data_IF_790322370628
#
_entry.id   IF_790322370628
#
_cell.length_a   1.000
_cell.length_b   1.000
_cell.length_c   1.000
_cell.angle_alpha   90.00
_cell.angle_beta   90.00
_cell.angle_gamma   90.00
#
_symmetry.space_group_name_H-M   'P 1'
#
loop_
_entity.id
_entity.type
_entity.pdbx_description
1 polymer ?
#
# COMPACT_ATOMS: atom_id res chain seq x y z
N UNK A 1 28.40 21.41 -10.16
CA UNK A 1 27.69 21.60 -11.33
C UNK A 1 27.67 20.51 -11.89
N UNK A 2 26.83 19.43 -11.62
CA UNK A 2 26.58 18.37 -12.73
C UNK A 2 26.64 18.56 -14.21
N UNK A 3 27.20 18.17 -15.41
CA UNK A 3 27.18 18.23 -16.67
C UNK A 3 25.39 17.82 -16.94
N UNK A 4 24.68 18.49 -17.06
CA UNK A 4 23.17 18.33 -17.37
C UNK A 4 23.49 17.16 -18.76
N UNK A 5 22.62 16.15 -18.62
CA UNK A 5 22.84 15.17 -20.13
C UNK A 5 21.70 15.19 -21.24
N UNK A 6 22.08 14.77 -22.12
CA UNK A 6 20.35 14.85 -22.93
C UNK A 6 19.26 13.72 -22.76
N UNK A 7 18.50 14.23 -22.70
CA UNK A 7 17.01 12.98 -22.24
C UNK A 7 17.70 11.52 -23.45
N UNK A 8 17.87 11.70 -24.70
CA UNK A 8 18.49 10.75 -25.50
C UNK A 8 19.54 9.65 -24.90
N UNK A 9 20.48 10.50 -24.36
CA UNK A 9 21.64 9.33 -24.28
C UNK A 9 21.52 8.77 -22.37
N UNK A 10 20.94 9.86 -21.28
CA UNK A 10 20.28 8.63 -20.38
C UNK A 10 19.27 8.01 -20.62
N UNK A 11 18.14 8.11 -21.39
CA UNK A 11 17.30 6.84 -22.33
C UNK A 11 17.91 6.01 -22.54
N UNK A 12 19.06 5.96 -23.29
CA UNK A 12 19.97 5.00 -23.89
C UNK A 12 20.86 3.91 -23.01
N UNK A 13 21.20 4.65 -21.60
CA UNK A 13 21.46 4.28 -19.98
C UNK A 13 20.69 3.31 -19.72
N UNK A 14 19.51 3.87 -19.39
CA UNK A 14 18.04 2.95 -18.94
C UNK A 14 17.69 1.98 -19.60
N UNK A 15 18.03 1.79 -20.77
CA UNK A 15 17.99 0.51 -21.71
C UNK A 15 19.08 -0.72 -20.68
N UNK A 16 20.27 -0.40 -20.66
CA UNK A 16 21.02 -0.77 -20.01
C UNK A 16 21.22 -1.07 -19.30
N UNK A 17 20.77 -0.58 -17.89
CA UNK A 17 20.44 -0.50 -16.41
C UNK A 17 19.24 0.10 -16.16
N UNK A 18 17.87 -0.72 -16.07
CA UNK A 18 17.23 -0.46 -16.21
C UNK A 18 16.86 -0.17 -14.28
N UNK A 19 17.48 -0.77 -13.78
CA UNK A 19 16.90 -0.69 -12.67
C UNK A 19 17.68 0.48 -11.28
N UNK A 20 18.43 1.18 -12.06
CA UNK A 20 19.06 2.58 -11.92
C UNK A 20 18.64 3.65 -11.73
N UNK A 21 17.93 4.06 -10.28
CA UNK A 21 17.23 4.84 -9.59
C UNK A 21 17.75 6.32 -10.56
N UNK A 22 19.06 6.46 -9.72
CA UNK A 22 19.75 7.72 -10.36
C UNK A 22 19.65 8.27 -11.95
N UNK A 23 19.88 6.87 -12.67
CA UNK A 23 19.34 7.53 -14.15
C UNK A 23 17.72 7.89 -14.29
N UNK A 24 17.29 7.01 -13.69
CA UNK A 24 15.78 7.39 -13.82
C UNK A 24 15.28 8.88 -13.08
N UNK A 25 15.60 9.55 -11.96
CA UNK A 25 15.48 10.70 -11.27
C UNK A 25 16.37 11.54 -12.59
N UNK A 26 17.61 11.35 -13.37
CA UNK A 26 17.70 12.47 -14.53
C UNK A 26 17.03 12.71 -15.50
N UNK A 27 16.84 11.51 -15.22
CA UNK A 27 15.58 11.21 -17.07
C UNK A 27 14.37 12.31 -16.97
N UNK A 28 13.62 12.03 -15.60
CA UNK A 28 12.56 13.08 -15.48
C UNK A 28 13.07 14.80 -15.32
N UNK A 29 14.17 14.85 -14.93
CA UNK A 29 14.42 16.33 -14.48
C UNK A 29 15.25 16.89 -15.92
N UNK A 30 15.34 15.87 -17.21
CA UNK A 30 16.11 16.25 -18.42
C UNK A 30 14.57 16.18 -19.00
N UNK A 31 13.64 15.74 -18.97
CA UNK A 31 12.22 16.08 -19.68
C UNK A 31 12.04 17.48 -18.99
N UNK A 32 12.11 17.64 -17.56
CA UNK A 32 11.40 18.93 -17.90
C UNK A 32 12.19 20.29 -17.83
N UNK A 33 13.19 20.12 -17.79
CA UNK A 33 14.24 21.17 -17.86
C UNK A 33 14.41 21.91 -19.04
N UNK A 34 14.00 20.84 -20.43
CA UNK A 34 13.84 20.82 -21.87
C UNK A 34 15.03 21.38 -22.27
N UNK A 35 15.78 21.82 -22.13
CA UNK A 35 17.30 21.89 -22.81
C UNK A 35 16.94 23.59 -22.44
N UNK A 36 17.05 24.11 -21.23
CA UNK A 36 17.36 25.67 -20.87
C UNK A 36 15.97 26.23 -21.00
N UNK A 37 14.90 25.57 -21.64
CA UNK A 37 13.64 25.95 -22.31
C UNK A 37 12.23 26.35 -21.36
N UNK A 38 12.84 25.11 -20.44
CA UNK A 38 11.68 24.70 -19.35
C UNK A 38 10.17 24.35 -20.56
N UNK A 39 9.33 24.03 -19.33
CA UNK A 39 8.21 23.29 -20.41
C UNK A 39 6.45 24.32 -19.66
N UNK A 40 5.87 25.02 -21.14
CA UNK A 40 5.23 25.82 -21.39
C UNK A 40 3.94 25.19 -21.85
N UNK A 41 2.71 26.53 -21.71
CA UNK A 41 1.70 25.90 -22.82
C UNK A 41 2.22 25.55 -23.96
N UNK A 42 2.55 26.59 -24.86
CA UNK A 42 3.63 27.00 -25.85
C UNK A 42 4.47 25.59 -26.51
N UNK A 43 4.64 24.95 -25.62
CA UNK A 43 5.68 23.86 -25.83
C UNK A 43 5.35 23.14 -26.76
N UNK A 44 5.82 22.77 -27.85
CA UNK A 44 5.65 21.67 -29.01
C UNK A 44 5.50 20.12 -28.41
N UNK A 45 3.76 19.70 -28.88
CA UNK A 45 3.58 18.83 -28.74
C UNK A 45 4.61 17.57 -28.09
N UNK A 46 5.50 17.08 -29.56
CA UNK A 46 6.33 16.01 -28.79
C UNK A 46 7.47 16.48 -27.51
N UNK A 47 7.41 17.61 -27.34
CA UNK A 47 8.01 17.46 -25.60
C UNK A 47 7.43 17.05 -24.88
N UNK A 48 5.91 17.50 -24.73
CA UNK A 48 5.04 17.45 -23.96
C UNK A 48 4.98 15.79 -23.95
N UNK A 49 5.42 15.08 -24.71
CA UNK A 49 4.75 13.71 -24.89
C UNK A 49 6.14 13.40 -24.03
N UNK A 50 7.32 13.47 -24.32
CA UNK A 50 8.49 13.25 -23.99
C UNK A 50 8.16 12.99 -22.23
N UNK A 51 7.72 14.31 -21.79
CA UNK A 51 7.68 14.30 -20.18
C UNK A 51 6.60 13.55 -19.78
N UNK A 52 5.33 13.16 -20.38
CA UNK A 52 4.19 12.31 -20.37
C UNK A 52 5.34 10.54 -20.01
N UNK A 53 5.67 10.40 -21.43
CA UNK A 53 6.17 9.00 -21.17
C UNK A 53 7.25 8.74 -20.03
N UNK A 54 7.93 9.73 -20.18
CA UNK A 54 8.89 9.91 -19.24
C UNK A 54 8.45 9.42 -17.76
N UNK A 55 7.47 10.32 -17.33
CA UNK A 55 6.96 9.99 -16.24
C UNK A 55 5.71 8.44 -15.97
N UNK A 56 5.31 8.29 -16.67
CA UNK A 56 4.56 7.33 -17.14
C UNK A 56 5.33 6.08 -16.84
N UNK A 57 6.47 5.73 -17.87
CA UNK A 57 7.60 4.72 -17.57
C UNK A 57 8.04 4.63 -15.68
N UNK A 58 8.57 5.79 -15.53
CA UNK A 58 9.21 5.73 -13.94
C UNK A 58 8.03 5.70 -13.18
N UNK A 59 6.79 5.68 -13.13
CA UNK A 59 6.23 5.98 -12.06
C UNK A 59 5.17 4.33 -12.24
N UNK A 60 5.26 3.95 -13.16
CA UNK A 60 5.22 2.35 -13.53
C UNK A 60 6.24 1.13 -12.68
N UNK A 61 7.20 1.84 -13.08
CA UNK A 61 8.58 1.08 -12.33
C UNK A 61 8.69 1.47 -10.99
N UNK A 62 8.86 2.54 -10.14
CA UNK A 62 8.85 3.50 -9.51
C UNK A 62 7.17 3.81 -8.72
N UNK A 63 5.67 3.24 -8.50
CA UNK A 63 4.84 3.78 -8.17
C UNK A 63 4.29 4.04 -7.01
N UNK A 64 5.17 3.82 -5.69
CA UNK A 64 4.93 4.42 -4.74
C UNK A 64 5.50 5.66 -4.21
N UNK A 65 6.30 6.19 -4.95
CA UNK A 65 6.92 7.20 -4.91
C UNK A 65 6.09 8.82 -5.30
N UNK A 66 5.23 8.82 -4.37
CA UNK A 66 4.00 9.87 -3.87
C UNK A 66 4.55 11.15 -4.49
N UNK A 67 5.65 11.85 -4.23
CA UNK A 67 6.18 13.05 -4.63
C UNK A 67 6.77 13.22 -6.39
N UNK A 68 6.76 12.13 -6.64
CA UNK A 68 6.68 12.37 -8.36
C UNK A 68 5.12 12.11 -8.98
N UNK A 69 4.20 11.81 -8.32
CA UNK A 69 2.86 11.52 -8.94
C UNK A 69 1.93 13.04 -8.31
N UNK A 70 2.43 13.65 -7.40
CA UNK A 70 2.02 15.37 -7.37
C UNK A 70 2.47 16.02 -8.02
N UNK A 71 4.19 16.05 -8.54
CA UNK A 71 5.01 16.43 -9.39
C UNK A 71 4.02 16.61 -11.07
N UNK A 72 3.91 15.40 -11.46
CA UNK A 72 3.00 15.13 -12.28
C UNK A 72 1.55 15.89 -12.20
N UNK A 73 0.93 15.83 -11.84
CA UNK A 73 -0.40 16.39 -11.28
C UNK A 73 -0.19 18.21 -11.52
N UNK A 74 1.02 18.20 -10.94
CA UNK A 74 1.17 20.06 -10.67
C UNK A 74 1.80 20.18 -12.48
N UNK A 75 2.46 19.50 -13.06
CA UNK A 75 2.47 19.80 -14.26
C UNK A 75 1.17 19.39 -15.33
N UNK A 76 0.47 18.76 -15.28
CA UNK A 76 -0.63 18.34 -15.61
C UNK A 76 -1.35 19.71 -15.80
N UNK A 77 -1.65 20.41 -14.61
CA UNK A 77 -2.54 21.24 -14.19
C UNK A 77 -1.98 22.42 -14.61
N UNK A 78 -0.90 22.54 -14.89
CA UNK A 78 -0.29 23.95 -15.79
C UNK A 78 -0.52 23.44 -16.74
N UNK A 79 -0.18 23.04 -17.42
CA UNK A 79 -0.10 22.20 -18.71
C UNK A 79 -1.92 22.87 -19.33
N UNK A 80 -2.58 21.66 -18.88
CA UNK A 80 -4.24 20.82 -19.40
C UNK A 80 -5.15 21.56 -18.31
N UNK A 81 -5.14 22.22 -17.20
CA UNK A 81 -5.44 22.40 -16.55
C UNK A 81 -6.21 21.14 -15.59
N UNK A 82 -7.59 21.58 -14.50
CA UNK A 82 -8.24 20.40 -13.65
C UNK A 82 -8.25 19.15 -13.58
N UNK A 83 -8.89 18.99 -14.69
CA UNK A 83 -9.43 17.39 -15.38
C UNK A 83 -8.22 16.67 -15.52
N UNK A 84 -7.43 17.02 -16.05
CA UNK A 84 -6.34 15.72 -16.33
C UNK A 84 -4.71 15.54 -14.89
N UNK A 85 -5.33 16.79 -14.09
CA UNK A 85 -4.56 16.86 -12.92
C UNK A 85 -5.16 15.37 -11.71
N UNK A 86 -6.24 15.62 -12.21
CA UNK A 86 -7.14 14.78 -11.48
C UNK A 86 -7.05 13.28 -11.61
N UNK A 87 -7.22 13.25 -13.22
CA UNK A 87 -6.81 11.96 -13.52
C UNK A 87 -5.28 11.35 -12.81
N UNK A 88 -4.51 12.10 -12.92
CA UNK A 88 -3.50 11.36 -12.26
C UNK A 88 -3.21 11.06 -11.19
N UNK A 89 -3.77 12.16 -10.00
CA UNK A 89 -4.39 11.81 -8.90
C UNK A 89 -5.11 10.21 -8.57
N UNK A 90 -5.98 10.31 -9.21
CA UNK A 90 -6.74 8.94 -9.18
C UNK A 90 -5.75 7.63 -9.72
N UNK A 91 -5.28 7.77 -10.62
CA UNK A 91 -4.03 6.68 -10.77
C UNK A 91 -3.14 6.46 -9.61
N UNK A 92 -2.72 7.49 -9.02
CA UNK A 92 -1.86 7.40 -7.63
C UNK A 92 -2.46 6.66 -6.86
N UNK A 93 -3.80 6.77 -6.55
CA UNK A 93 -4.49 6.05 -5.81
C UNK A 93 -5.06 4.83 -5.86
N UNK A 94 -4.50 3.89 -7.12
CA UNK A 94 -4.74 2.66 -7.52
C UNK A 94 -3.89 1.86 -6.80
N UNK A 95 -2.39 3.04 -6.31
CA UNK A 95 -1.07 2.48 -5.62
C UNK A 95 -1.03 2.55 -4.54
N UNK A 96 -1.46 3.88 -3.55
CA UNK A 96 -1.36 4.48 -2.55
C UNK A 96 -2.53 5.39 -1.76
N UNK A 97 -2.95 4.43 -2.01
CA UNK A 97 -4.76 4.37 -1.47
C UNK A 97 -4.80 5.15 -0.13
N UNK A 98 -3.68 4.61 0.66
CA UNK A 98 -3.52 5.10 2.00
C UNK A 98 -2.54 5.82 2.77
N UNK A 99 -2.02 6.64 1.37
CA UNK A 99 -0.68 7.64 1.83
C UNK A 99 -1.06 8.95 1.94
N UNK A 100 -1.05 9.33 3.28
CA UNK A 100 -1.47 10.56 3.82
C UNK A 100 -1.27 11.71 3.40
N UNK A 101 0.24 11.67 2.98
CA UNK A 101 0.58 12.73 2.07
C UNK A 101 -0.14 13.10 0.61
N UNK A 102 -0.15 12.26 -0.29
CA UNK A 102 -0.84 12.07 -1.33
C UNK A 102 -2.33 12.80 -1.42
N UNK A 103 -3.24 12.21 -0.20
CA UNK A 103 -4.45 13.33 0.24
C UNK A 103 -4.33 13.99 0.17
N UNK A 104 -3.52 14.44 1.41
CA UNK A 104 -3.35 15.95 1.66
C UNK A 104 -2.94 16.94 0.62
N UNK A 105 -1.90 16.42 -0.06
CA UNK A 105 -1.29 17.16 -1.78
C UNK A 105 -2.95 17.05 -2.99
N UNK A 106 -3.55 16.02 -2.68
CA UNK A 106 -4.94 16.29 -3.57
C UNK A 106 -6.10 16.99 -2.84
N UNK A 107 -6.40 17.20 -1.55
CA UNK A 107 -7.00 18.00 -1.15
C UNK A 107 -6.87 19.00 -1.35
N UNK A 108 -5.97 19.86 -1.06
CA UNK A 108 -5.22 20.71 -0.53
C UNK A 108 -5.42 21.57 -2.50
N UNK A 109 -4.95 20.34 -3.51
CA UNK A 109 -4.94 20.94 -5.05
C UNK A 109 -6.73 21.30 -5.11
N UNK A 110 -7.61 19.95 -4.69
CA UNK A 110 -9.05 20.66 -4.89
C UNK A 110 -9.65 21.65 -4.31
N UNK A 111 -9.40 22.11 -2.89
CA UNK A 111 -9.72 22.98 -2.12
C UNK A 111 -9.16 24.88 -3.22
N UNK A 112 -8.11 24.52 -3.51
CA UNK A 112 -7.39 26.03 -4.21
C UNK A 112 -8.12 25.69 -5.92
N UNK A 113 -8.54 24.82 -6.04
CA UNK A 113 -9.01 24.75 -7.59
C UNK A 113 -10.87 24.89 -7.46
N UNK A 114 -11.58 24.92 -6.06
CA UNK A 114 -12.63 24.44 -6.05
C UNK A 114 -13.56 25.83 -6.99
N UNK A 115 -14.37 25.74 -7.50
CA UNK A 115 -15.25 26.52 -7.97
C UNK A 115 -16.85 26.49 -7.33
N UNK A 116 -17.80 25.14 -8.42
CA UNK A 116 -19.12 25.28 -7.64
C UNK A 116 -19.53 23.77 -7.14
N UNK A 117 -18.31 23.35 -6.57
CA UNK A 117 -18.14 21.70 -6.52
C UNK A 117 -18.07 20.93 -5.18
N UNK A 118 -19.08 22.15 -3.84
CA UNK A 118 -18.07 22.41 -3.04
C UNK A 118 -18.76 20.73 -2.39
N UNK A 119 -19.53 20.55 -2.67
CA UNK A 119 -20.21 18.73 -2.02
C UNK A 119 -19.46 17.79 -2.39
N UNK A 120 -18.76 18.31 -3.70
CA UNK A 120 -18.06 16.89 -4.61
C UNK A 120 -16.71 17.10 -3.65
N UNK A 121 -16.04 17.85 -3.45
CA UNK A 121 -14.72 18.46 -2.21
C UNK A 121 -15.17 17.97 -1.39
N UNK A 122 -16.06 18.03 -0.63
CA UNK A 122 -16.53 17.69 1.10
C UNK A 122 -16.72 16.01 0.72
N UNK A 123 -17.15 15.48 -0.49
CA UNK A 123 -17.17 14.19 -0.63
C UNK A 123 -15.63 13.44 -0.59
N UNK A 124 -14.85 13.83 -1.33
CA UNK A 124 -13.39 13.46 -1.02
C UNK A 124 -12.87 13.62 0.42
N UNK A 125 -13.25 14.85 1.17
CA UNK A 125 -12.79 14.53 2.66
C UNK A 125 -13.28 13.38 3.25
N UNK A 126 -14.57 13.04 2.98
CA UNK A 126 -15.07 12.18 3.74
C UNK A 126 -14.53 11.02 3.22
N UNK A 127 -14.28 10.64 1.72
CA UNK A 127 -13.72 9.15 1.33
C UNK A 127 -12.42 9.42 2.02
N UNK A 128 -11.38 10.21 2.20
CA UNK A 128 -9.92 10.43 2.49
C UNK A 128 -10.11 10.27 4.20
N UNK A 129 -11.30 10.41 5.35
CA UNK A 129 -11.20 10.55 6.49
C UNK A 129 -11.57 8.83 6.50
N UNK A 130 -12.48 8.03 5.86
CA UNK A 130 -12.47 6.76 5.67
C UNK A 130 -11.15 5.89 6.01
N UNK A 131 -10.25 6.22 5.18
CA UNK A 131 -9.24 5.75 4.87
C UNK A 131 -7.68 5.99 5.35
N UNK A 132 -7.62 7.11 5.94
CA UNK A 132 -6.33 7.66 6.54
C UNK A 132 -7.02 8.74 7.84
N UNK A 133 -7.75 8.88 8.36
CA UNK A 133 -8.56 9.39 8.85
C UNK A 133 -8.25 9.26 10.74
N UNK A 134 -7.72 7.82 10.54
CA UNK A 134 -7.30 7.43 11.78
C UNK A 134 -5.97 7.34 12.33
N UNK A 135 -4.75 7.87 10.91
CA UNK A 135 -3.66 8.12 10.78
C UNK A 135 -2.81 8.83 12.24
N UNK A 136 -1.99 8.29 12.87
CA UNK A 136 -1.55 8.91 13.83
C UNK A 136 -0.77 10.30 13.76
N UNK A 137 -0.57 10.34 12.22
CA UNK A 137 0.20 11.92 11.42
C UNK A 137 -1.30 12.67 10.62
N UNK A 138 -2.51 12.23 11.28
CA UNK A 138 -3.42 12.85 10.18
C UNK A 138 -3.73 14.41 11.00
N UNK A 139 -3.46 14.69 11.94
CA UNK A 139 -2.90 16.30 12.13
C UNK A 139 -3.35 17.56 10.76
N UNK A 140 -2.59 17.08 9.78
CA UNK A 140 -2.71 18.47 8.49
C UNK A 140 -3.81 17.95 7.93
N UNK A 141 -4.29 17.04 7.71
CA UNK A 141 -5.25 16.23 7.02
C UNK A 141 -6.54 17.09 7.90
N UNK A 142 -6.73 16.72 9.08
CA UNK A 142 -7.86 17.36 9.74
C UNK A 142 -8.16 19.09 10.15
N UNK A 143 -6.26 19.41 10.17
CA UNK A 143 -6.76 20.94 9.78
C UNK A 143 -7.33 21.58 8.75
N UNK A 144 -7.01 21.09 7.61
CA UNK A 144 -7.09 21.01 6.25
C UNK A 144 -8.52 21.01 6.36
N UNK A 145 -9.34 19.95 7.05
CA UNK A 145 -10.76 19.49 6.73
C UNK A 145 -11.37 20.37 7.38
N UNK A 146 -11.16 21.12 8.79
CA UNK A 146 -11.74 22.20 9.79
C UNK A 146 -12.01 23.25 9.08
N UNK A 147 -10.84 23.77 8.14
CA UNK A 147 -10.73 25.02 7.50
C UNK A 147 -11.34 25.24 6.24
N UNK A 148 -11.48 23.82 5.70
CA UNK A 148 -12.42 23.72 4.29
C UNK A 148 -13.97 23.96 4.76
N UNK A 149 -14.95 23.35 5.97
CA UNK A 149 -15.74 23.59 6.69
C UNK A 149 -15.70 24.81 7.06
N UNK A 150 -15.38 25.25 7.96
CA UNK A 150 -15.10 26.55 8.30
C UNK A 150 -15.48 28.42 7.03
N UNK A 151 -14.33 27.96 6.16
CA UNK A 151 -14.39 28.39 4.83
C UNK A 151 -15.38 29.02 4.52
N UNK A 152 -16.20 27.42 3.77
CA UNK A 152 -17.14 27.64 2.93
C UNK A 152 -18.85 27.53 3.71
N UNK A 153 -18.85 27.50 4.89
CA UNK A 153 -19.86 27.75 5.70
C UNK A 153 -20.82 28.56 5.08
N UNK A 154 -22.17 28.06 4.75
CA UNK A 154 -23.01 28.84 4.57
C UNK A 154 -24.44 28.87 5.38
N UNK A 155 -25.33 29.50 5.40
CA UNK A 155 -26.70 29.17 6.41
C UNK A 155 -27.49 28.28 5.78
N UNK A 156 -27.00 27.61 4.89
CA UNK A 156 -28.07 26.11 4.48
C UNK A 156 -27.18 25.33 4.26
N UNK A 157 -26.35 24.91 4.10
CA UNK A 157 -25.10 24.18 3.99
C UNK A 157 -24.90 23.35 5.41
N UNK A 158 -24.75 23.60 6.35
CA UNK A 158 -25.03 23.02 7.48
C UNK A 158 -23.54 22.73 7.72
N UNK A 159 -22.20 23.52 6.82
CA UNK A 159 -20.83 22.79 7.48
C UNK A 159 -20.43 23.24 9.14
N UNK A 160 -21.12 24.46 9.21
CA UNK A 160 -20.74 24.76 10.76
C UNK A 160 -21.09 23.29 12.18
N UNK A 161 -21.93 23.00 11.41
CA UNK A 161 -22.89 21.72 12.44
C UNK A 161 -21.80 20.31 12.29
N UNK A 162 -21.18 19.90 10.62
CA UNK A 162 -20.20 19.54 10.53
C UNK A 162 -19.10 19.59 11.24
N UNK A 163 -18.36 21.20 11.13
CA UNK A 163 -17.28 21.28 11.80
C UNK A 163 -16.93 20.64 13.04
N UNK A 164 -18.47 20.56 13.90
CA UNK A 164 -18.29 20.53 15.54
C UNK A 164 -18.39 19.01 15.52
N UNK A 165 -19.18 18.53 14.78
CA UNK A 165 -19.69 16.90 14.76
C UNK A 165 -17.80 16.37 14.55
N UNK A 166 -17.15 16.89 13.54
CA UNK A 166 -16.04 16.25 13.37
C UNK A 166 -14.83 16.46 14.20
N UNK A 167 -14.99 17.86 14.63
CA UNK A 167 -14.09 17.89 15.91
C UNK A 167 -14.34 17.69 17.04
N UNK A 168 -15.62 16.99 17.61
CA UNK A 168 -15.60 15.83 18.42
C UNK A 168 -15.30 14.54 18.19
N UNK A 169 -15.45 13.96 16.82
CA UNK A 169 -14.64 12.78 16.67
C UNK A 169 -13.17 12.91 16.64
N UNK A 170 -12.74 13.78 16.02
CA UNK A 170 -10.98 14.03 16.13
C UNK A 170 -10.13 14.13 17.60
N UNK A 171 -11.40 14.34 19.12
CA UNK A 171 -10.55 14.77 20.31
C UNK A 171 -10.50 13.15 20.76
N UNK A 172 -11.27 11.96 20.06
CA UNK A 172 -11.43 10.47 20.35
C UNK A 172 -9.94 9.65 19.53
N UNK A 173 -9.45 10.50 18.65
CA UNK A 173 -8.33 9.56 17.51
C UNK A 173 -7.22 10.44 18.50
N UNK A 174 -6.70 9.06 18.56
CA UNK A 174 -4.83 9.16 19.29
C UNK A 174 -3.71 9.84 18.08
N UNK A 175 -4.19 11.24 17.49
CA UNK A 175 -2.95 11.34 16.86
C UNK A 175 -1.76 11.98 17.85
N UNK A 176 -0.92 12.38 16.62
CA UNK A 176 0.45 12.98 17.54
C UNK A 176 0.16 14.21 18.19
N UNK A 177 -0.45 15.35 16.98
CA UNK A 177 -0.96 16.71 17.73
C UNK A 177 -2.27 16.81 18.58
N UNK A 178 -2.71 15.70 18.89
CA UNK A 178 -3.95 15.47 19.65
C UNK A 178 -4.48 16.75 20.46
N UNK A 179 -3.49 17.47 21.33
CA UNK A 179 -3.51 18.84 22.03
C UNK A 179 -4.26 20.23 21.45
N UNK A 180 -3.60 20.14 20.43
CA UNK A 180 -4.41 21.35 19.07
C UNK A 180 -5.99 21.14 19.06
N UNK A 181 -6.14 20.20 18.91
CA UNK A 181 -7.90 19.82 18.84
C UNK A 181 -8.63 20.03 20.30
N UNK A 182 -8.08 19.55 21.27
CA UNK A 182 -8.61 19.66 22.96
C UNK A 182 -9.01 21.22 23.09
N UNK A 183 -7.40 21.70 22.75
CA UNK A 183 -7.03 23.41 22.85
C UNK A 183 -8.74 24.18 22.19
N UNK A 184 -8.50 23.74 20.60
CA UNK A 184 -9.89 24.42 20.12
C UNK A 184 -11.23 23.68 20.62
N UNK A 185 -11.43 22.74 21.37
CA UNK A 185 -12.83 22.05 21.47
C UNK A 185 -12.73 22.58 22.94
N UNK A 186 -12.06 22.46 23.62
CA UNK A 186 -12.12 23.70 25.16
C UNK A 186 -12.61 24.96 25.26
N UNK A 187 -11.64 25.67 24.34
CA UNK A 187 -12.32 26.91 23.52
C UNK A 187 -13.78 27.29 23.17
N UNK A 188 -14.01 26.56 22.86
CA UNK A 188 -15.67 25.88 22.67
C UNK A 188 -16.22 26.03 23.65
N UNK A 189 -16.25 25.02 24.48
CA UNK A 189 -16.69 24.71 25.66
C UNK A 189 -16.77 26.29 26.61
N UNK A 190 -15.68 27.09 26.86
CA UNK A 190 -15.72 27.92 27.82
C UNK A 190 -16.66 29.47 26.85
N UNK A 191 -16.52 29.84 25.65
CA UNK A 191 -17.48 30.22 24.74
C UNK A 191 -19.23 29.64 25.05
N UNK A 192 -19.37 28.70 25.65
CA UNK A 192 -20.68 28.29 25.84
C UNK A 192 -21.41 29.13 27.41
N UNK A 193 -20.49 29.17 28.65
CA UNK A 193 -20.75 29.74 29.50
C UNK A 193 -21.26 31.38 29.27
N UNK A 194 -20.41 31.75 27.86
CA UNK A 194 -21.31 33.19 27.83
C UNK A 194 -22.64 33.52 27.35
N UNK A 195 -23.56 34.41 27.67
CA UNK A 195 -24.66 34.30 27.19
C UNK A 195 -25.02 34.69 25.64
N UNK A 196 -23.75 35.88 25.18
CA UNK A 196 -23.41 36.78 24.42
C UNK A 196 -23.36 36.00 23.13
N UNK A 197 -22.45 34.55 23.12
CA UNK A 197 -21.62 34.02 22.35
C UNK A 197 -22.98 32.85 21.98
N UNK A 198 -22.79 31.58 20.65
CA UNK A 198 -22.96 30.49 20.22
C UNK A 198 -24.72 29.96 20.33
N UNK A 199 -25.65 30.59 20.99
CA UNK A 199 -26.96 29.68 20.48
C UNK A 199 -27.26 29.08 19.86
N UNK A 200 -26.73 28.97 18.51
CA UNK A 200 -26.82 28.10 17.50
C UNK A 200 -26.55 26.89 17.88
N UNK A 201 -24.92 27.25 18.04
CA UNK A 201 -23.99 25.97 17.89
C UNK A 201 -23.96 25.58 18.94
N UNK A 202 -24.41 25.77 20.06
CA UNK A 202 -24.32 24.99 21.26
C UNK A 202 -25.64 23.54 21.04
N UNK A 203 -26.73 23.76 20.20
CA UNK A 203 -27.43 22.58 19.91
C UNK A 203 -26.37 22.03 19.19
N UNK A 204 -25.66 21.76 18.55
CA UNK A 204 -24.76 20.60 17.47
C UNK A 204 -23.27 19.81 18.50
N UNK A 205 -23.17 20.62 19.32
CA UNK A 205 -22.33 20.17 20.43
C UNK A 205 -23.34 19.44 21.79
N UNK A 206 -24.62 19.66 22.53
CA UNK A 206 -25.28 19.55 23.38
C UNK A 206 -26.57 18.94 23.06
N UNK A 207 -27.55 18.23 23.42
CA UNK A 207 -28.69 17.50 23.32
C UNK A 207 -29.67 19.26 23.68
N UNK A 208 -30.52 19.64 22.94
CA UNK A 208 -30.91 20.75 23.02
C UNK A 208 -31.69 20.56 24.49
N UNK A 209 -32.27 19.60 24.56
CA UNK A 209 -32.61 19.48 25.80
C UNK A 209 -32.18 19.61 27.95
N UNK A 210 -30.62 19.84 27.67
CA UNK A 210 -29.40 20.38 28.37
C UNK A 210 -29.14 21.33 28.55
N UNK A 211 -29.43 21.96 26.89
CA UNK A 211 -29.02 23.39 26.37
C UNK A 211 -29.74 24.67 27.23
N UNK A 212 -31.07 24.30 28.20
CA UNK A 212 -32.03 24.98 28.73
C UNK A 212 -31.28 25.15 29.95
N UNK A 213 -30.79 24.37 30.62
CA UNK A 213 -30.09 24.85 31.84
C UNK A 213 -29.48 25.49 32.43
N UNK A 214 -28.72 25.71 33.55
CA UNK A 214 -27.82 26.58 33.75
C UNK A 214 -26.24 26.44 33.03
N UNK A 215 -25.82 27.34 32.14
CA UNK A 215 -24.56 27.31 31.26
C UNK A 215 -23.47 26.97 31.81
N UNK A 216 -23.26 27.94 33.06
CA UNK A 216 -21.98 27.91 33.65
C UNK A 216 -22.14 26.56 33.86
N UNK A 217 -22.80 25.63 34.70
CA UNK A 217 -23.04 24.44 35.39
C UNK A 217 -22.24 23.74 34.14
N UNK A 218 -23.45 23.89 32.97
CA UNK A 218 -23.24 22.81 31.58
C UNK A 218 -21.84 22.56 31.30
N UNK A 219 -21.21 24.37 31.26
CA UNK A 219 -19.68 24.19 30.63
C UNK A 219 -18.39 23.77 31.69
N UNK A 220 -18.90 23.85 33.21
CA UNK A 220 -18.07 22.94 34.03
C UNK A 220 -18.12 21.59 33.81
N UNK A 221 -19.62 21.05 33.56
CA UNK A 221 -19.38 19.80 33.51
C UNK A 221 -19.61 19.12 32.10
N UNK A 222 -19.05 19.93 31.41
CA UNK A 222 -18.40 19.40 29.88
C UNK A 222 -16.91 19.39 30.09
N UNK A 223 -16.53 20.14 30.69
CA UNK A 223 -14.89 20.78 31.01
C UNK A 223 -14.64 19.34 31.97
N UNK A 224 -15.22 19.45 32.87
CA UNK A 224 -14.80 17.72 33.74
C UNK A 224 -14.85 16.46 32.71
N UNK A 225 -15.77 16.37 31.91
CA UNK A 225 -16.28 15.14 31.12
C UNK A 225 -14.75 14.84 30.43
N UNK A 226 -14.39 15.78 29.17
CA UNK A 226 -13.40 16.14 28.28
C UNK A 226 -12.23 16.27 28.82
N UNK A 227 -11.58 16.67 30.09
CA UNK A 227 -10.55 16.59 30.67
C UNK A 227 -10.12 14.43 30.94
N UNK A 228 -11.36 14.15 31.16
CA UNK A 228 -10.95 12.32 31.44
C UNK A 228 -11.08 11.99 30.55
N UNK A 229 -11.50 12.37 29.08
CA UNK A 229 -11.36 12.32 27.60
C UNK A 229 -9.60 12.24 27.36
N UNK A 230 -9.44 13.86 27.27
CA UNK A 230 -8.00 14.25 27.15
C UNK A 230 -7.13 13.01 27.99
N UNK A 231 -7.24 12.53 29.12
CA UNK A 231 -5.83 12.13 29.58
C UNK A 231 -6.30 10.85 29.34
N UNK A 232 -7.54 10.04 28.39
CA UNK A 232 -7.37 8.79 28.08
C UNK A 232 -6.73 8.67 26.76
N UNK A 233 -6.88 9.93 25.83
CA UNK A 233 -6.42 9.91 24.56
C UNK A 233 -5.15 10.07 24.77
N UNK A 234 -4.67 10.77 25.73
CA UNK A 234 -3.08 11.12 26.04
C UNK A 234 -2.36 10.11 26.15
N UNK A 235 -2.89 8.98 27.23
CA UNK A 235 -2.57 7.76 27.63
C UNK A 235 -2.37 6.93 26.13
N UNK A 236 -3.53 6.61 25.35
CA UNK A 236 -3.20 6.06 23.97
C UNK A 236 -2.54 6.63 23.22
N UNK A 237 -1.87 7.71 22.99
CA UNK A 237 -0.95 8.63 21.88
C UNK A 237 0.59 8.04 23.03
N UNK A 238 0.70 8.05 24.43
CA UNK A 238 1.63 7.81 24.89
C UNK A 238 2.21 6.10 24.30
N UNK A 239 1.12 5.12 24.63
CA UNK A 239 1.68 4.13 24.00
C UNK A 239 2.22 4.00 22.64
N UNK A 240 1.50 4.35 21.71
CA UNK A 240 1.56 4.57 20.16
C UNK A 240 2.37 5.17 19.77
N UNK A 241 3.43 6.02 20.84
CA UNK A 241 4.37 6.65 20.33
C UNK A 241 5.42 6.03 20.72
N UNK A 242 5.54 5.10 21.74
CA UNK A 242 6.86 4.00 22.05
C UNK A 242 7.21 3.28 20.90
N UNK A 243 6.00 3.59 19.52
CA UNK A 243 6.17 2.35 18.02
C UNK A 243 6.32 3.68 17.08
N UNK A 244 5.60 4.90 17.55
CA UNK A 244 5.84 5.46 16.18
C UNK A 244 7.13 6.26 16.11
N UNK A 245 7.97 6.27 17.37
CA UNK A 245 9.33 6.85 17.51
C UNK A 245 10.66 6.35 17.22
N UNK A 246 10.18 5.03 16.31
CA UNK A 246 11.35 3.76 16.44
C UNK A 246 11.70 4.33 14.64
N UNK A 247 10.13 4.06 14.32
CA UNK A 247 9.70 4.31 12.64
C UNK A 247 10.67 5.46 12.11
N UNK A 248 11.76 5.73 11.41
CA UNK A 248 11.80 6.95 10.71
C UNK A 248 11.95 7.20 9.42
N UNK A 249 11.30 6.33 8.56
CA UNK A 249 11.45 6.35 7.30
C UNK A 249 9.72 6.63 6.98
N UNK A 250 9.14 7.45 6.98
CA UNK A 250 7.54 7.75 6.66
C UNK A 250 7.31 7.85 4.98
N UNK A 251 8.15 8.02 4.19
CA UNK A 251 8.04 7.39 2.98
C UNK A 251 8.24 6.68 1.87
N UNK A 252 7.92 5.88 1.28
CA UNK A 252 8.43 5.24 -0.15
C UNK A 252 9.85 5.77 -0.32
N UNK A 253 11.12 5.06 0.38
CA UNK A 253 12.34 5.61 -1.13
C UNK A 253 13.09 4.19 -1.19
N UNK A 254 13.59 3.74 -2.39
CA UNK A 254 14.20 3.08 -3.36
C UNK A 254 15.44 2.30 -2.26
N UNK A 255 15.85 3.06 -1.32
CA UNK A 255 16.79 2.44 -0.31
C UNK A 255 16.19 1.40 0.61
N UNK A 256 16.66 -0.16 1.10
CA UNK A 256 16.27 -0.70 2.06
C UNK A 256 16.44 -0.05 3.37
N UNK A 257 15.49 -0.09 4.40
CA UNK A 257 15.50 0.40 5.89
C UNK A 257 16.34 -1.12 6.36
N UNK A 258 16.69 -0.29 7.87
CA UNK A 258 17.56 -1.01 8.93
C UNK A 258 16.43 -2.69 8.86
N UNK A 259 17.02 -3.44 9.47
CA UNK A 259 16.26 -4.75 10.20
C UNK A 259 15.56 -4.15 11.51
N UNK A 260 16.32 -3.40 12.14
CA UNK A 260 15.88 -2.96 13.10
C UNK A 260 14.70 -2.19 13.54
N UNK A 261 14.37 -1.38 12.05
CA UNK A 261 13.33 -0.56 11.97
C UNK A 261 12.04 -2.04 11.34
N UNK A 262 12.29 -2.70 10.83
CA UNK A 262 11.52 -3.75 10.32
C UNK A 262 11.10 -4.45 11.68
N UNK A 263 12.00 -4.96 12.26
CA UNK A 263 11.55 -5.96 13.77
C UNK A 263 10.23 -4.73 14.72
N UNK A 264 10.84 -3.31 15.02
CA UNK A 264 9.82 -2.37 15.18
C UNK A 264 8.85 -2.33 14.80
N UNK A 265 8.34 -2.44 13.38
CA UNK A 265 7.04 -3.08 12.74
C UNK A 265 6.29 -3.82 13.21
N UNK A 266 7.24 -5.24 12.90
CA UNK A 266 6.76 -6.33 13.54
C UNK A 266 6.17 -6.06 15.19
N UNK A 267 6.68 -5.50 16.13
CA UNK A 267 6.48 -5.29 17.43
C UNK A 267 5.43 -4.52 17.80
N UNK A 268 5.46 -3.67 16.12
CA UNK A 268 4.27 -2.46 16.27
C UNK A 268 2.88 -3.04 15.90
N UNK A 269 3.08 -4.00 15.08
CA UNK A 269 1.66 -5.21 14.51
C UNK A 269 1.36 -6.09 16.10
N UNK A 270 2.00 -6.58 16.12
CA UNK A 270 2.07 -7.68 17.70
C UNK A 270 1.10 -6.85 18.55
N UNK A 271 1.62 -5.48 18.96
CA UNK A 271 0.55 -4.63 19.48
C UNK A 271 -0.60 -4.42 19.35
N UNK A 272 -0.68 -4.00 18.12
CA UNK A 272 -1.98 -3.29 17.72
C UNK A 272 -3.06 -4.87 17.57
N UNK A 273 -2.27 -5.89 17.56
CA UNK A 273 -3.64 -7.24 17.70
C UNK A 273 -3.66 -7.76 19.15
N UNK A 274 -2.84 -7.43 19.90
CA UNK A 274 -2.98 -7.89 21.38
C UNK A 274 -4.11 -6.72 22.43
N UNK A 275 -3.99 -5.93 21.30
CA UNK A 275 -4.69 -4.76 22.32
C UNK A 275 -6.30 -4.28 21.40
N UNK A 276 -6.05 -5.56 20.54
CA UNK A 276 -7.94 -5.38 19.62
C UNK A 276 -8.10 -4.43 18.87
N UNK A 277 -6.91 -3.67 18.38
CA UNK A 277 -7.42 -2.26 17.60
C UNK A 277 -8.37 -2.62 16.05
N UNK A 278 -9.09 -2.24 15.92
CA UNK A 278 -9.84 -1.93 14.92
C UNK A 278 -9.29 -2.64 13.06
N UNK A 279 -9.77 -3.46 12.39
CA UNK A 279 -9.41 -3.87 11.74
C UNK A 279 -8.73 -3.39 10.46
N UNK A 280 -9.52 -2.21 10.30
CA UNK A 280 -9.30 -0.79 9.36
C UNK A 280 -7.92 0.09 9.92
N UNK A 281 -7.66 0.28 11.06
CA UNK A 281 -6.29 0.64 11.47
C UNK A 281 -5.43 -0.11 11.30
N UNK A 282 -5.31 -0.90 11.71
CA UNK A 282 -4.33 -2.74 11.53
C UNK A 282 -4.05 -2.29 10.17
N UNK A 283 -4.99 -2.15 8.66
CA UNK A 283 -5.39 -2.60 7.25
C UNK A 283 -4.41 -1.03 7.19
N UNK A 284 -4.79 0.35 7.46
CA UNK A 284 -4.25 1.25 7.42
C UNK A 284 -2.62 0.96 7.73
N UNK A 285 -2.29 0.93 8.47
CA UNK A 285 -0.76 0.48 9.22
C UNK A 285 -0.10 -0.39 8.25
N UNK A 286 -0.76 -1.28 8.04
CA UNK A 286 -0.52 -2.67 6.87
C UNK A 286 0.11 -2.26 5.63
N UNK A 287 -0.64 -1.09 5.00
CA UNK A 287 -0.38 -0.11 3.83
C UNK A 287 0.87 0.77 4.54
N UNK A 288 0.68 1.10 5.41
CA UNK A 288 1.60 2.14 5.61
C UNK A 288 3.31 1.63 5.41
N UNK A 289 3.41 0.53 6.23
CA UNK A 289 4.42 -0.77 6.26
C UNK A 289 4.47 -1.21 4.74
N UNK A 290 4.22 -1.31 4.03
CA UNK A 290 3.86 -2.30 2.73
C UNK A 290 4.20 -1.24 1.64
N UNK A 291 3.82 0.16 1.92
CA UNK A 291 5.25 1.04 0.68
C UNK A 291 6.44 1.73 1.03
N UNK A 292 6.21 1.06 2.85
CA UNK A 292 8.05 1.68 2.77
C UNK A 292 8.85 0.77 2.55
N UNK A 293 8.05 -0.56 2.55
CA UNK A 293 8.98 -1.92 2.57
C UNK A 293 8.96 -2.95 1.13
N UNK A 294 8.36 -1.97 0.17
CA UNK A 294 7.97 -2.70 -0.84
C UNK A 294 8.62 -3.30 -1.44
N UNK A 295 10.41 -3.30 -1.35
CA UNK A 295 11.41 -4.09 -1.61
C UNK A 295 11.73 -5.36 -1.54
N UNK A 296 10.81 -5.53 -0.15
CA UNK A 296 10.83 -6.92 0.54
C UNK A 296 9.77 -7.81 0.18
N UNK A 297 10.07 -9.06 -0.22
CA UNK A 297 8.97 -10.06 -0.96
C UNK A 297 8.04 -9.93 0.76
N UNK A 298 9.31 -10.28 1.62
CA UNK A 298 8.27 -11.09 3.12
C UNK A 298 7.44 -9.73 3.28
N UNK A 299 7.22 -8.33 2.81
CA UNK A 299 6.57 -7.50 3.07
C UNK A 299 5.08 -8.03 2.46
N UNK A 300 5.20 -8.05 1.04
CA UNK A 300 3.84 -8.36 0.78
C UNK A 300 3.21 -9.91 1.00
N UNK A 301 4.07 -10.84 1.29
CA UNK A 301 3.50 -12.00 2.34
C UNK A 301 2.76 -11.93 3.22
N UNK A 302 3.07 -11.02 4.27
CA UNK A 302 2.60 -10.64 5.46
C UNK A 302 1.37 -9.97 5.11
N UNK A 303 1.68 -9.41 4.00
CA UNK A 303 0.27 -8.13 3.70
C UNK A 303 -1.05 -9.17 3.31
N UNK A 304 -0.71 -10.52 2.73
CA UNK A 304 -1.25 -11.56 1.98
C UNK A 304 -1.64 -12.46 3.18
N UNK A 305 -0.80 -12.81 4.27
CA UNK A 305 -1.68 -12.80 5.45
C UNK A 305 -2.17 -12.69 6.78
N UNK A 306 -2.24 -11.16 7.01
CA UNK A 306 -3.12 -10.80 7.38
C UNK A 306 -4.42 -10.58 6.53
N UNK A 307 -4.55 -10.37 5.50
CA UNK A 307 -6.28 -10.56 4.25
C UNK A 307 -6.28 -12.03 4.53
N UNK A 308 -6.00 -13.17 4.00
CA UNK A 308 -5.94 -14.34 4.51
C UNK A 308 -6.99 -14.76 5.97
N UNK A 309 -6.32 -14.20 6.87
CA UNK A 309 -6.73 -14.18 8.14
C UNK A 309 -8.15 -13.59 8.36
N UNK A 310 -8.33 -12.74 7.72
CA UNK A 310 -9.56 -12.40 7.18
C UNK A 310 -10.84 -13.03 6.33
N UNK A 311 -10.37 -14.02 5.89
CA UNK A 311 -11.31 -14.48 4.88
C UNK A 311 -11.29 -13.71 3.32
N UNK A 312 -10.46 -12.73 3.31
CA UNK A 312 -10.42 -11.99 2.54
C UNK A 312 -9.61 -12.30 0.94
N UNK A 313 -10.01 -13.07 0.46
CA UNK A 313 -9.08 -13.87 -0.60
C UNK A 313 -9.21 -12.72 -1.83
N UNK A 314 -9.81 -11.98 -2.25
CA UNK A 314 -10.17 -11.36 -3.39
C UNK A 314 -9.08 -10.43 -3.42
N UNK A 315 -8.46 -9.98 -2.16
CA UNK A 315 -8.18 -8.66 -1.57
C UNK A 315 -6.77 -9.01 -1.52
N UNK A 316 -6.34 -10.53 -0.45
CA UNK A 316 -5.04 -11.43 -0.75
C UNK A 316 -4.42 -11.58 -2.16
N UNK A 317 -5.15 -11.76 -3.08
CA UNK A 317 -5.07 -12.66 -4.89
C UNK A 317 -4.61 -10.80 -5.31
N UNK A 318 -5.41 -9.91 -5.59
CA UNK A 318 -4.99 -8.38 -5.71
C UNK A 318 -3.11 -7.90 -5.06
N UNK A 319 -3.04 -8.12 -3.84
CA UNK A 319 -1.84 -7.96 -3.06
C UNK A 319 -0.73 -8.42 -3.68
N UNK A 320 -0.77 -9.83 -3.98
CA UNK A 320 0.18 -10.66 -4.43
C UNK A 320 0.49 -10.57 -5.68
N UNK A 321 -0.36 -10.40 -7.00
CA UNK A 321 0.04 -10.16 -8.01
C UNK A 321 0.54 -9.11 -8.39
N UNK A 322 0.11 -7.78 -6.99
CA UNK A 322 0.67 -6.65 -7.61
C UNK A 322 2.45 -6.68 -6.79
N UNK A 323 2.50 -7.41 -6.27
CA UNK A 323 3.88 -7.49 -5.41
C UNK A 323 4.98 -8.34 -6.33
N UNK A 324 4.35 -9.43 -6.90
CA UNK A 324 4.91 -10.06 -7.84
C UNK A 324 4.95 -9.60 -9.21
N UNK A 325 4.09 -8.90 -9.28
CA UNK A 325 4.52 -8.00 -10.63
C UNK A 325 5.77 -6.47 -10.20
N UNK A 326 5.77 -6.15 -8.93
CA UNK A 326 6.74 -5.13 -8.83
C UNK A 326 8.06 -5.54 -8.36
N UNK A 327 8.15 -6.82 -7.67
CA UNK A 327 9.42 -7.62 -7.62
C UNK A 327 9.90 -8.97 -8.31
N UNK A 328 9.21 -9.30 -9.40
CA UNK A 328 9.35 -10.62 -9.74
C UNK A 328 9.87 -11.84 -9.04
N UNK A 329 9.34 -11.87 -7.54
CA UNK A 329 9.91 -12.99 -6.68
C UNK A 329 9.05 -13.74 -6.35
N UNK A 330 9.74 -14.98 -6.67
CA UNK A 330 9.41 -16.44 -6.46
C UNK A 330 8.71 -16.87 -5.67
N UNK A 331 9.03 -16.27 -4.01
CA UNK A 331 8.16 -16.82 -2.94
C UNK A 331 6.66 -15.67 -3.04
N UNK A 332 6.95 -15.30 -3.44
CA UNK A 332 5.13 -14.36 -3.81
C UNK A 332 4.45 -14.67 -4.50
N UNK A 333 5.35 -15.64 -5.99
CA UNK A 333 4.55 -16.23 -7.25
C UNK A 333 3.58 -17.46 -5.93
N UNK A 334 4.80 -18.73 -5.47
CA UNK A 334 4.10 -19.49 -5.05
C UNK A 334 3.52 -19.43 -3.70
N UNK A 335 2.87 -18.60 -3.17
CA UNK A 335 1.68 -18.05 -2.10
C UNK A 335 0.58 -17.94 -3.17
N UNK A 336 0.87 -17.12 -4.63
CA UNK A 336 -0.34 -16.84 -5.39
C UNK A 336 -0.68 -17.86 -5.68
N UNK A 337 -0.05 -19.22 -5.98
CA UNK A 337 -0.26 -20.54 -6.60
C UNK A 337 -0.72 -21.19 -5.52
N UNK A 338 -0.84 -21.41 -4.22
CA UNK A 338 -0.93 -21.94 -3.26
C UNK A 338 -2.66 -21.10 -2.72
N UNK A 339 -2.57 -20.15 -3.03
CA UNK A 339 -4.10 -19.69 -3.14
C UNK A 339 -4.61 -19.90 -3.81
N UNK A 340 -4.42 -20.08 -5.49
CA UNK A 340 -5.43 -20.56 -6.52
C UNK A 340 -5.75 -21.82 -5.79
N UNK A 341 -4.47 -22.76 -5.85
CA UNK A 341 -5.14 -24.07 -5.42
C UNK A 341 -5.85 -24.17 -4.08
N UNK A 342 -6.11 -23.37 -3.05
CA UNK A 342 -6.72 -23.68 -2.21
C UNK A 342 -8.14 -23.58 -2.56
N UNK A 343 -8.48 -21.89 -3.64
CA UNK A 343 -9.57 -21.36 -4.26
C UNK A 343 -9.75 -22.70 -5.61
N UNK A 344 -9.27 -23.84 -5.43
CA UNK A 344 -9.28 -24.65 -6.69
C UNK A 344 -9.82 -24.29 -7.85
N UNK A 345 -8.96 -23.10 -8.13
CA UNK A 345 -8.63 -22.53 -9.70
C UNK A 345 -6.96 -23.03 -10.21
N UNK A 346 -7.52 -24.27 -10.26
CA UNK A 346 -5.89 -24.71 -10.96
C UNK A 346 -5.52 -24.26 -12.16
N UNK A 347 -6.58 -24.07 -13.25
CA UNK A 347 -6.18 -23.67 -14.63
C UNK A 347 -4.98 -22.27 -14.37
N UNK A 348 -5.60 -21.15 -13.28
CA UNK A 348 -4.95 -20.35 -13.38
C UNK A 348 -3.81 -20.57 -12.51
N UNK A 349 -3.75 -21.34 -11.70
CA UNK A 349 -2.30 -21.47 -10.64
C UNK A 349 -1.69 -22.59 -11.37
N UNK A 350 -1.94 -23.14 -12.91
CA UNK A 350 -0.96 -23.35 -14.25
C UNK A 350 -0.54 -22.41 -15.01
N UNK A 351 -1.18 -21.52 -15.08
CA UNK A 351 -1.23 -20.31 -16.09
C UNK A 351 0.09 -19.78 -15.17
N UNK A 352 -0.36 -19.48 -14.23
CA UNK A 352 0.97 -18.63 -13.63
C UNK A 352 2.55 -19.18 -13.49
N UNK A 353 2.18 -20.36 -13.44
CA UNK A 353 3.48 -21.17 -13.66
C UNK A 353 4.23 -21.55 -14.90
N UNK A 354 3.43 -21.21 -15.78
CA UNK A 354 3.88 -21.83 -17.04
C UNK A 354 4.32 -19.91 -17.84
N UNK A 355 3.70 -18.72 -17.46
CA UNK A 355 4.16 -18.52 -17.84
C UNK A 355 5.87 -17.21 -16.88
N UNK A 356 5.72 -17.99 -15.71
CA UNK A 356 7.06 -17.33 -15.09
C UNK A 356 8.12 -18.46 -15.65
N UNK A 357 8.15 -19.56 -16.29
CA UNK A 357 8.78 -20.72 -16.87
C UNK A 357 9.18 -19.74 -18.16
N UNK A 358 7.93 -19.52 -19.03
CA UNK A 358 8.57 -18.71 -20.47
C UNK A 358 9.48 -17.19 -19.91
N UNK A 359 9.29 -16.42 -18.92
CA UNK A 359 9.81 -15.35 -18.89
C UNK A 359 11.58 -15.40 -18.24
N UNK A 360 11.80 -16.52 -17.17
CA UNK A 360 12.98 -17.23 -16.31
C UNK A 360 13.79 -17.48 -17.05
N UNK A 361 15.07 -17.00 -17.04
CA UNK A 361 16.54 -17.65 -17.17
C UNK A 361 16.62 -18.66 -16.10
N UNK A 362 16.39 -18.65 -14.51
CA UNK A 362 16.67 -19.49 -13.98
C UNK A 362 15.16 -19.93 -12.80
N UNK A 363 15.02 -21.30 -13.06
CA UNK A 363 13.61 -21.48 -12.31
C UNK A 363 14.21 -22.18 -11.02
N UNK A 364 13.50 -21.25 -9.58
CA UNK A 364 14.06 -22.07 -8.38
C UNK A 364 12.90 -23.86 -8.49
N UNK A 365 13.54 -24.65 -7.68
CA UNK A 365 13.34 -25.52 -7.45
C UNK A 365 11.33 -25.96 -6.57
N UNK A 366 11.23 -25.12 -5.72
CA UNK A 366 9.95 -24.80 -5.33
C UNK A 366 8.85 -24.80 -6.48
N UNK A 367 9.52 -24.03 -7.64
CA UNK A 367 7.90 -23.89 -8.65
C UNK A 367 8.00 -25.04 -9.53
N UNK A 368 8.94 -25.52 -9.77
CA UNK A 368 9.07 -27.04 -10.80
C UNK A 368 7.58 -27.93 -9.48
N UNK A 369 8.03 -27.66 -8.21
CA UNK A 369 7.72 -28.91 -7.61
C UNK A 369 5.76 -28.79 -7.42
N UNK A 370 5.52 -27.22 -7.56
CA UNK A 370 4.47 -26.87 -7.81
C UNK A 370 3.49 -26.57 -9.36
N UNK A 371 4.24 -27.43 -10.25
CA UNK A 371 3.75 -27.68 -11.61
C UNK A 371 3.35 -29.08 -11.29
N UNK A 372 4.46 -29.88 -10.92
CA UNK A 372 4.19 -31.71 -10.70
C UNK A 372 3.01 -31.83 -10.08
N UNK A 373 2.73 -30.81 -9.18
CA UNK A 373 1.25 -31.07 -8.07
C UNK A 373 0.14 -30.57 -8.63
N UNK A 374 0.48 -29.99 -9.69
CA UNK A 374 -0.79 -29.27 -10.99
C UNK A 374 -1.08 -30.12 -11.85
N UNK A 375 0.33 -30.77 -12.15
CA UNK A 375 -0.24 -32.10 -13.54
C UNK A 375 -0.39 -32.96 -13.12
N UNK A 376 -0.23 -33.31 -11.42
CA UNK A 376 -0.57 -34.44 -11.11
C UNK A 376 -2.45 -34.46 -10.89
N UNK A 377 -2.88 -33.23 -10.38
CA UNK A 377 -4.55 -32.55 -10.10
C UNK A 377 -5.18 -33.10 -11.47
N UNK A 378 -4.62 -32.65 -12.43
CA UNK A 378 -5.12 -32.62 -13.61
C UNK A 378 -5.18 -33.86 -14.48
N UNK A 379 -3.97 -34.70 -14.51
CA UNK A 379 -4.59 -35.80 -15.41
C UNK A 379 -4.25 -36.81 -14.50
N UNK A 380 -4.81 -37.04 -13.49
CA UNK A 380 -4.08 -38.24 -12.30
C UNK A 380 -3.51 -39.86 -12.97
N UNK A 381 -2.81 -39.08 -14.31
CA UNK A 381 -1.86 -40.07 -14.80
C UNK A 381 -0.64 -40.08 -14.33
N UNK A 382 -0.16 -41.34 -13.79
CA UNK A 382 0.76 -41.54 -13.38
C UNK A 382 1.82 -41.73 -14.32
N UNK A 383 1.43 -41.86 -15.86
CA UNK A 383 2.66 -42.05 -16.75
C UNK A 383 3.12 -40.65 -17.46
N UNK A 384 2.07 -39.81 -17.82
CA UNK A 384 2.34 -38.08 -17.49
C UNK A 384 3.12 -37.63 -16.70
N UNK A 385 2.90 -37.91 -15.61
CA UNK A 385 4.18 -37.45 -14.17
C UNK A 385 4.88 -37.63 -14.52
N UNK A 386 5.65 -38.97 -14.63
CA UNK A 386 7.01 -39.23 -14.84
C UNK A 386 7.13 -38.97 -15.75
N UNK A 387 6.67 -38.79 -16.93
CA UNK A 387 7.58 -37.48 -18.36
C UNK A 387 7.82 -36.73 -18.15
N UNK A 388 6.58 -35.58 -17.41
CA UNK A 388 7.30 -35.02 -17.01
C UNK A 388 8.23 -34.22 -15.79
N UNK A 389 8.06 -35.68 -15.02
CA UNK A 389 9.42 -35.17 -13.98
C UNK A 389 10.52 -35.92 -15.05
N UNK A 390 10.68 -36.63 -15.93
CA UNK A 390 11.98 -37.03 -16.57
C UNK A 390 12.39 -35.75 -17.47
N UNK A 391 11.66 -35.10 -18.05
CA UNK A 391 12.02 -33.58 -18.67
C UNK A 391 12.58 -33.06 -17.55
N UNK A 392 12.24 -32.44 -15.93
CA UNK A 392 12.23 -31.50 -15.40
C UNK A 392 13.89 -32.07 -15.32
N UNK A 393 14.11 -33.56 -14.61
CA UNK A 393 15.71 -33.81 -14.53
C UNK A 393 16.38 -33.60 -15.37
N UNK A 394 16.19 -34.07 -16.73
CA UNK A 394 17.02 -33.81 -18.04
C UNK A 394 17.03 -32.17 -18.35
N UNK A 395 16.09 -31.53 -18.16
CA UNK A 395 16.37 -29.98 -18.35
C UNK A 395 17.44 -29.49 -16.80
N UNK A 396 16.83 -29.68 -15.80
CA UNK A 396 17.85 -28.88 -14.98
C UNK A 396 18.86 -29.90 -14.14
N UNK A 397 19.20 -30.95 -14.60
CA UNK A 397 20.23 -31.85 -14.29
C UNK A 397 20.43 -32.26 -12.63
N UNK A 398 19.13 -32.14 -12.30
CA UNK A 398 19.08 -31.35 -10.63
C UNK A 398 18.20 -33.32 -9.86
N UNK A 399 19.58 -33.43 -9.13
CA UNK A 399 18.88 -35.11 -8.56
C UNK A 399 17.90 -35.14 -7.26
N UNK A 400 17.93 -33.74 -6.82
CA UNK A 400 16.12 -33.52 -5.68
C UNK A 400 15.44 -34.14 -6.41
N UNK A 401 14.73 -34.20 -7.32
CA UNK A 401 13.50 -34.24 -8.12
C UNK A 401 13.47 -36.16 -7.87
N UNK A 402 14.46 -36.59 -7.69
CA UNK A 402 14.33 -38.09 -7.25
C UNK A 402 13.52 -38.36 -5.90
N UNK A 403 13.82 -37.34 -5.06
CA UNK A 403 13.29 -37.43 -3.68
C UNK A 403 11.64 -36.91 -3.71
N UNK A 404 11.30 -36.01 -4.85
CA UNK A 404 10.04 -35.56 -4.48
C UNK A 404 9.24 -36.57 -5.53
N UNK A 405 10.08 -37.71 -6.51
CA UNK A 405 9.34 -39.02 -6.71
C UNK A 405 8.60 -39.82 -5.76
N UNK A 406 9.03 -39.73 -4.32
CA UNK A 406 9.37 -40.90 -3.43
C UNK A 406 7.99 -40.08 -2.71
N UNK A 407 7.30 -39.00 -2.56
CA UNK A 407 6.57 -38.16 -2.22
C UNK A 407 5.06 -38.96 -2.67
N UNK A 408 5.23 -39.02 -4.09
CA UNK A 408 3.62 -39.65 -4.82
C UNK A 408 3.03 -40.83 -4.38
N UNK A 409 2.13 -41.00 -4.12
CA UNK A 409 1.46 -42.19 -4.14
C UNK A 409 1.11 -43.32 -5.64
N UNK A 410 2.66 -43.65 -5.97
CA UNK A 410 2.73 -44.43 -7.21
C UNK A 410 3.35 -45.85 -6.97
N UNK A 411 2.51 -46.49 -7.75
CA UNK A 411 3.31 -47.82 -7.51
C UNK A 411 4.87 -48.41 -7.83
N UNK A 412 5.47 -49.15 -6.75
CA UNK A 412 6.68 -49.55 -6.49
C UNK A 412 7.41 -49.52 -7.82
N UNK A 413 6.87 -50.74 -7.99
CA UNK A 413 7.59 -51.27 -9.38
C UNK A 413 7.68 -49.81 -10.64
N UNK A 414 6.72 -48.98 -10.57
CA UNK A 414 7.18 -48.07 -11.63
C UNK A 414 7.45 -47.49 -11.35
N UNK A 415 8.14 -46.30 -9.87
CA UNK A 415 8.81 -45.52 -9.11
C UNK A 415 11.01 -46.53 -9.49
N UNK A 416 11.20 -48.02 -9.33
CA UNK A 416 12.06 -48.54 -9.52
C UNK A 416 12.47 -48.48 -11.20
N UNK A 417 11.43 -48.60 -11.78
CA UNK A 417 11.53 -48.42 -13.26
C UNK A 417 11.82 -47.57 -13.65
N UNK A 418 11.33 -46.35 -13.34
CA UNK A 418 11.54 -45.16 -13.63
C UNK A 418 13.09 -44.72 -12.94
N UNK A 419 13.61 -45.00 -12.17
CA UNK A 419 15.26 -44.67 -11.88
C UNK A 419 16.22 -45.83 -12.71
N UNK A 420 15.75 -46.74 -12.72
CA UNK A 420 16.31 -47.58 -13.74
C UNK A 420 16.93 -47.14 -15.16
N UNK A 421 15.63 -46.12 -15.52
CA UNK A 421 15.96 -45.57 -16.88
C UNK A 421 17.08 -44.47 -16.90
N UNK A 422 16.73 -43.70 -15.80
CA UNK A 422 17.50 -42.82 -15.52
C UNK A 422 19.30 -43.19 -14.78
N UNK A 423 19.76 -44.16 -15.07
CA UNK A 423 20.96 -44.62 -14.81
C UNK A 423 22.15 -43.83 -14.36
N UNK A 424 21.77 -42.83 -15.66
CA UNK A 424 23.00 -41.52 -15.65
C UNK A 424 23.33 -40.70 -14.65
N UNK A 425 22.25 -40.94 -13.94
CA UNK A 425 22.35 -40.06 -12.27
C UNK A 425 22.50 -40.97 -11.22
N UNK A 426 23.35 -41.66 -11.81
CA UNK A 426 23.68 -43.16 -10.48
C UNK A 426 25.26 -42.50 -9.59
N UNK A 427 25.17 -42.72 -8.59
CA UNK A 427 26.64 -42.37 -7.61
C UNK A 427 25.88 -40.91 -6.92
N UNK A 428 25.33 -39.67 -7.08
CA UNK A 428 24.45 -38.65 -7.03
C UNK A 428 23.98 -38.75 -5.32
N UNK A 429 23.80 -38.18 -4.72
CA UNK A 429 23.30 -38.35 -3.63
C UNK A 429 21.94 -38.63 -3.24
N UNK A 430 21.20 -37.55 -4.08
CA UNK A 430 19.36 -37.76 -4.04
C UNK A 430 19.07 -38.97 -4.66
N UNK A 431 19.88 -39.29 -6.04
CA UNK A 431 19.29 -40.36 -6.20
C UNK A 431 19.52 -42.01 -5.57
N UNK A 432 20.50 -42.03 -4.75
CA UNK A 432 21.00 -43.13 -4.09
C UNK A 432 20.06 -43.13 -3.02
N UNK A 433 19.58 -42.02 -2.38
CA UNK A 433 18.81 -41.83 -1.42
C UNK A 433 17.16 -42.09 -1.45
N UNK A 434 17.04 -41.89 -2.99
CA UNK A 434 15.59 -42.39 -3.49
C UNK A 434 15.61 -43.76 -3.61
N UNK A 435 16.82 -44.50 -4.08
CA UNK A 435 16.90 -45.56 -4.53
C UNK A 435 16.55 -46.60 -3.56
N UNK A 436 17.32 -46.11 -1.93
CA UNK A 436 17.75 -46.66 -0.70
C UNK A 436 15.98 -46.45 -0.22
N UNK A 437 15.31 -46.08 -0.11
CA UNK A 437 14.29 -45.21 -0.09
C UNK A 437 12.90 -46.34 -0.11
N UNK A 438 13.13 -46.75 -1.52
CA UNK A 438 12.72 -47.64 -2.18
C UNK A 438 12.54 -49.12 -3.23
N UNK A 439 13.97 -49.14 -1.81
CA UNK A 439 14.33 -50.86 -1.67
C UNK A 439 13.91 -51.26 -0.45
#
# INVERSE_FOLDING_TARGET
MLQQRKWTDISTELIKDPDNFELWQRLIESAEYNDKQGITKSTPQFQLDILRVSYDKFLNKYPFLYKYWVRLAEWEFKLCGCEKAIKVYKNAFQHLRFCIELWYSYLQFRVNTISNNIDQVLGLFEEARRLIGTHFYSYEFYNLYLTFLENYATEENQFMRKYYILLRIIIEIPLYHYEFFYKKYFKIIQQIADPKELTKEIGYIVPEKDSLKDRKKLSAQLKKTFIDAYITTQFKVYELYQFERKIHKHYCDVALIPRQELDSWEEYFDFLELKNYPRSYIEMNLHRYLYITANYPQSWIKAADFYIYHELYNSTRQVLIRGWKYLGDYKILIKLIDLEIFLKQFHRARDLILNYLKYSITIPIPVYEKLLNIEYIFHQDVDHLLASLKEIILETQNDWFFTVLTNYTIDRQKKIKFLKEMKEFSGREFYEKALKALS
#
